data_IF_735108080760
#
_entry.id   IF_735108080760
#
_cell.length_a   1.000
_cell.length_b   1.000
_cell.length_c   1.000
_cell.angle_alpha   90.00
_cell.angle_beta   90.00
_cell.angle_gamma   90.00
#
_symmetry.space_group_name_H-M   'P 1'
#
loop_
_entity.id
_entity.type
_entity.pdbx_description
1 polymer ?
#
# COMPACT_ATOMS: atom_id res chain seq x y z
N UNK A 1 5.37 -6.01 13.24
CA UNK A 1 4.30 -5.73 12.34
C UNK A 1 4.67 -4.90 11.15
N UNK A 2 4.28 -4.70 10.09
CA UNK A 2 4.40 -3.94 8.95
C UNK A 2 2.91 -2.66 9.31
N UNK A 3 3.54 -1.92 9.26
CA UNK A 3 2.57 -0.53 9.21
C UNK A 3 1.85 -0.04 7.98
N UNK A 4 1.10 0.01 7.46
CA UNK A 4 0.36 0.28 6.30
C UNK A 4 -0.27 1.69 6.31
N UNK A 5 0.06 2.56 5.59
CA UNK A 5 -0.73 4.14 5.40
C UNK A 5 -1.76 4.20 4.02
N UNK A 6 -2.85 4.52 4.38
CA UNK A 6 -3.77 4.46 3.21
C UNK A 6 -3.84 6.03 2.73
N UNK A 7 -3.58 6.65 1.86
CA UNK A 7 -3.61 7.58 1.47
C UNK A 7 -4.46 8.12 0.86
N UNK A 8 -5.20 9.71 1.56
CA UNK A 8 -6.47 10.20 0.60
C UNK A 8 -7.77 9.13 0.07
N UNK A 9 -8.64 8.92 -1.01
CA UNK A 9 -9.18 8.37 -1.28
C UNK A 9 -8.90 6.73 -1.00
N UNK A 10 -7.89 6.66 -0.86
CA UNK A 10 -7.56 4.97 -0.54
C UNK A 10 -7.88 4.72 1.04
N UNK A 11 -8.37 6.01 1.58
CA UNK A 11 -8.29 5.65 3.30
C UNK A 11 -10.00 5.41 2.98
N UNK A 12 -10.72 6.26 2.23
CA UNK A 12 -12.36 5.69 2.34
C UNK A 12 -12.59 4.48 1.70
N UNK A 13 -11.79 4.13 0.83
CA UNK A 13 -12.23 2.56 0.33
C UNK A 13 -11.73 1.21 1.22
N UNK A 14 -10.71 1.66 2.12
CA UNK A 14 -10.22 0.79 3.16
C UNK A 14 -11.07 0.90 4.57
N UNK A 15 -11.71 1.88 4.29
CA UNK A 15 -12.74 2.19 5.57
C UNK A 15 -11.35 2.58 6.86
N UNK A 16 -9.85 2.31 6.85
CA UNK A 16 -9.48 2.98 7.64
C UNK A 16 -7.92 3.98 7.44
N UNK A 17 -7.75 4.59 8.06
CA UNK A 17 -6.48 5.33 7.39
C UNK A 17 -4.75 4.68 7.89
N UNK A 18 -4.74 3.86 8.56
CA UNK A 18 -3.96 2.91 8.81
C UNK A 18 -4.21 1.35 9.15
N UNK A 19 -3.46 0.40 8.90
CA UNK A 19 -3.38 -1.10 9.13
C UNK A 19 -1.91 -1.64 9.62
N UNK A 20 -2.24 -2.64 10.42
CA UNK A 20 -1.47 -3.59 10.66
C UNK A 20 -1.12 -4.49 10.09
N UNK A 21 -0.49 -5.60 9.57
CA UNK A 21 -0.17 -6.73 8.97
C UNK A 21 0.75 -7.70 9.37
N UNK A 22 0.98 -8.60 9.64
CA UNK A 22 2.08 -9.40 9.46
C UNK A 22 3.37 -9.54 8.60
N UNK A 23 4.60 -9.32 9.26
CA UNK A 23 5.54 -9.51 8.74
C UNK A 23 6.13 -10.67 8.53
N UNK A 24 6.85 -10.97 7.26
CA UNK A 24 7.20 -10.01 6.26
C UNK A 24 5.55 -9.57 5.13
N UNK A 25 5.54 -8.90 4.60
CA UNK A 25 4.72 -8.25 3.72
C UNK A 25 5.22 -7.90 2.31
N UNK A 26 4.66 -9.20 1.41
CA UNK A 26 4.86 -8.71 -0.11
C UNK A 26 4.02 -8.15 -0.60
N UNK A 27 4.01 -8.03 -1.96
CA UNK A 27 2.89 -8.03 -2.93
C UNK A 27 1.35 -8.76 -2.89
N UNK A 28 1.36 -9.82 -3.24
CA UNK A 28 0.62 -11.02 -2.89
C UNK A 28 0.01 -11.07 -1.73
N UNK A 29 0.77 -10.91 -0.56
CA UNK A 29 -0.04 -10.49 1.12
C UNK A 29 -1.19 -9.26 1.09
N UNK A 30 -0.16 -8.05 0.50
CA UNK A 30 -0.86 -6.95 0.30
C UNK A 30 -2.12 -7.22 0.01
N UNK A 31 -2.05 -7.46 -1.44
CA UNK A 31 -3.10 -7.74 -1.98
C UNK A 31 -4.33 -8.41 -1.65
N UNK A 32 -4.09 -9.47 -0.78
CA UNK A 32 -5.17 -10.52 -0.21
C UNK A 32 -5.67 -9.98 0.93
N UNK A 33 -4.77 -9.24 1.98
CA UNK A 33 -5.52 -8.61 3.20
C UNK A 33 -6.00 -6.69 3.26
N UNK A 34 -5.67 -6.42 1.96
CA UNK A 34 -6.93 -5.07 2.28
C UNK A 34 -7.80 -5.00 1.46
N UNK A 35 -8.61 -4.73 1.30
CA UNK A 35 -10.06 -4.73 0.82
C UNK A 35 -10.05 -4.33 -0.78
N UNK A 36 -11.18 -5.48 -1.00
CA UNK A 36 -10.72 -5.52 -3.00
C UNK A 36 -11.10 -4.32 -3.49
N UNK A 37 -11.38 -3.11 -3.24
CA UNK A 37 -11.52 -1.87 -4.14
C UNK A 37 -10.53 -1.16 -3.92
N UNK A 38 -9.47 -1.29 -2.31
CA UNK A 38 -8.12 -0.99 -2.64
C UNK A 38 -7.04 -2.12 -3.57
N UNK A 39 -7.29 -3.42 -3.40
CA UNK A 39 -6.59 -4.54 -4.25
C UNK A 39 -6.74 -3.89 -5.52
N UNK A 40 -7.95 -3.48 -6.18
CA UNK A 40 -8.39 -3.09 -7.98
C UNK A 40 -7.50 -1.89 -7.86
N UNK A 41 -7.56 -1.02 -6.91
CA UNK A 41 -6.76 0.70 -7.07
C UNK A 41 -5.43 0.43 -7.14
N UNK A 42 -4.61 -0.53 -6.00
CA UNK A 42 -2.87 -0.86 -6.24
C UNK A 42 -2.68 -1.24 -7.33
N UNK A 43 -3.17 -2.25 -8.69
CA UNK A 43 -3.05 -2.64 -9.53
C UNK A 43 -2.76 -1.48 -10.97
N UNK A 44 -3.43 -0.13 -10.71
CA UNK A 44 -3.74 0.81 -11.69
C UNK A 44 -2.10 1.43 -11.62
N UNK A 45 -1.69 1.54 -12.77
CA UNK A 45 0.03 1.55 -12.74
C UNK A 45 0.07 3.31 -12.53
N UNK A 46 -0.65 4.01 -12.21
CA UNK A 46 -0.24 5.48 -11.53
C UNK A 46 0.00 5.81 -9.64
N UNK A 47 -1.00 4.54 -9.57
CA UNK A 47 -0.60 4.10 -8.09
C UNK A 47 0.72 3.66 -7.70
N UNK A 48 1.73 4.68 -6.42
CA UNK A 48 2.56 4.20 -5.94
C UNK A 48 2.65 3.28 -4.87
N UNK A 49 4.00 2.64 -4.45
CA UNK A 49 3.64 2.48 -2.79
C UNK A 49 5.12 2.74 -2.70
N UNK A 50 5.75 3.38 -1.03
CA UNK A 50 6.67 3.85 -1.01
C UNK A 50 6.87 2.75 0.66
N UNK A 51 8.17 2.23 0.54
CA UNK A 51 8.26 1.24 2.26
C UNK A 51 9.53 1.64 2.34
N UNK A 52 9.83 2.29 3.98
CA UNK A 52 10.79 3.14 4.72
C UNK A 52 11.51 3.95 3.75
N UNK A 53 9.97 4.72 3.34
CA UNK A 53 10.57 6.25 3.05
C UNK A 53 10.62 6.43 1.69
N UNK A 54 10.99 5.68 0.99
CA UNK A 54 11.09 5.47 -0.26
C UNK A 54 10.11 4.61 -1.28
N UNK A 55 10.13 5.31 -2.45
CA UNK A 55 9.02 4.99 -3.81
C UNK A 55 9.44 3.70 -3.92
N UNK A 56 9.16 2.71 -4.26
CA UNK A 56 9.70 1.23 -5.52
C UNK A 56 9.25 1.91 -6.60
N UNK A 57 10.23 1.25 -6.99
CA UNK A 57 10.21 1.23 -8.76
C UNK A 57 9.53 0.74 -9.17
N UNK A 58 9.53 -0.73 -8.61
CA UNK A 58 9.05 -1.78 -8.81
C UNK A 58 7.79 -1.87 -7.70
N UNK A 59 6.15 -1.68 -7.63
CA UNK A 59 5.67 -1.86 -6.27
C UNK A 59 5.37 -3.25 -6.48
N UNK A 60 5.30 -4.47 -7.36
CA UNK A 60 5.27 -5.41 -7.11
C UNK A 60 6.57 -6.33 -6.65
N UNK A 61 7.88 -5.20 -6.19
CA UNK A 61 8.66 -5.97 -5.96
C UNK A 61 8.92 -6.23 -4.21
N UNK A 62 7.48 -5.54 -3.93
CA UNK A 62 7.09 -4.90 -2.14
C UNK A 62 7.68 -6.13 -1.08
N UNK A 63 8.27 -5.91 -0.43
CA UNK A 63 8.97 -6.61 0.63
C UNK A 63 8.86 -6.18 1.65
N UNK A 64 8.23 -6.06 2.82
CA UNK A 64 7.76 -5.30 3.96
C UNK A 64 8.33 -6.39 4.87
N UNK A 65 9.26 -6.02 5.58
CA UNK A 65 9.87 -6.71 7.10
C UNK A 65 8.95 -6.21 8.11
N UNK A 66 9.35 -6.83 9.62
CA UNK A 66 9.11 -6.27 10.83
C UNK A 66 9.14 -5.21 10.96
N UNK A 67 8.59 -4.14 11.60
CA UNK A 67 9.04 -2.91 11.77
C UNK A 67 9.04 -1.86 10.86
N UNK A 68 8.93 -2.25 9.61
CA UNK A 68 8.55 -1.06 8.24
C UNK A 68 7.38 -0.76 8.13
N UNK A 69 7.44 0.97 7.48
CA UNK A 69 6.05 1.34 7.24
C UNK A 69 5.99 1.55 5.74
N UNK A 70 4.85 0.99 5.10
CA UNK A 70 4.45 1.09 4.02
C UNK A 70 3.12 2.15 3.56
N UNK A 71 3.41 3.02 2.59
CA UNK A 71 2.43 4.09 2.64
C UNK A 71 1.75 3.80 0.90
N UNK A 72 0.78 3.37 0.78
CA UNK A 72 -0.31 3.49 -0.63
C UNK A 72 -0.42 4.85 -0.92
N UNK A 73 -0.13 5.13 -2.22
CA UNK A 73 -0.10 6.85 -2.99
C UNK A 73 -0.98 6.48 -3.81
N UNK A 74 -2.03 7.41 -3.80
CA UNK A 74 -2.91 7.40 -4.72
C UNK A 74 -2.61 8.37 -6.24
N UNK A 75 -3.22 8.18 -7.42
CA UNK A 75 -2.54 8.94 -8.15
C UNK A 75 -2.77 10.51 -7.81
N UNK A 76 -1.83 11.31 -8.24
CA UNK A 76 -2.26 12.76 -7.87
C UNK A 76 -3.46 13.22 -9.22
N UNK A 77 -4.08 13.84 -8.48
CA UNK A 77 -5.27 14.51 -9.75
C UNK A 77 -4.57 15.78 -9.54
N UNK A 78 -5.31 15.68 -11.44
CA UNK A 78 -4.87 17.33 -12.47
C UNK A 78 -3.00 17.51 -12.26
N UNK A 79 -2.34 16.54 -12.11
CA UNK A 79 -1.14 16.32 -11.76
C UNK A 79 -0.61 16.86 -13.25
#
# INVERSE_FOLDING_TARGET
>A
MVRVLFLGPLADLEGAEERFFAAPLDWGGLLAQVSSRVAEQLQDSRVHIACRGSVLSDKTALDAKEGDEVALLPPVSGG
#
